data_IF_821269639522
#
_entry.id   IF_821269639522
#
_cell.length_a   1.000
_cell.length_b   1.000
_cell.length_c   1.000
_cell.angle_alpha   90.00
_cell.angle_beta   90.00
_cell.angle_gamma   90.00
#
_symmetry.space_group_name_H-M   'P 1'
#
loop_
_entity.id
_entity.type
_entity.pdbx_description
1 polymer ?
#
# COMPACT_ATOMS: atom_id res chain seq x y z
N UNK A 1 4.74 3.23 -19.65
CA UNK A 1 3.67 2.35 -20.21
C UNK A 1 4.54 2.70 -22.19
N UNK A 2 4.53 1.45 -22.19
CA UNK A 2 5.28 1.45 -24.43
C UNK A 2 6.58 0.52 -23.42
N UNK A 3 6.98 0.06 -22.15
CA UNK A 3 8.27 -0.41 -21.80
C UNK A 3 7.39 -2.34 -22.09
N UNK A 4 8.37 -2.82 -22.31
CA UNK A 4 8.14 -4.51 -22.47
C UNK A 4 8.53 -4.60 -21.01
N UNK A 5 8.60 -6.27 -20.53
CA UNK A 5 8.43 -6.88 -18.76
C UNK A 5 10.06 -7.55 -18.87
N UNK A 6 10.99 -7.61 -20.33
CA UNK A 6 12.02 -7.59 -20.55
C UNK A 6 13.10 -6.64 -20.69
N UNK A 7 12.65 -5.16 -20.30
CA UNK A 7 13.16 -3.82 -20.30
C UNK A 7 13.48 -3.55 -21.84
N UNK A 8 12.77 -3.97 -22.71
CA UNK A 8 12.99 -3.69 -24.20
C UNK A 8 11.88 -2.37 -24.09
N UNK A 9 11.66 -1.49 -24.74
CA UNK A 9 11.61 -0.15 -25.41
C UNK A 9 10.79 0.14 -26.40
N UNK A 10 9.57 -0.80 -26.82
CA UNK A 10 8.82 -1.06 -28.20
C UNK A 10 8.22 0.85 -28.24
N UNK A 11 7.78 1.48 -26.92
CA UNK A 11 7.39 2.27 -27.45
C UNK A 11 5.91 2.28 -27.71
N UNK A 12 4.84 3.12 -27.60
CA UNK A 12 3.69 3.30 -28.17
C UNK A 12 3.72 3.81 -29.58
N UNK A 13 2.95 3.37 -30.53
CA UNK A 13 2.75 3.73 -31.96
C UNK A 13 1.52 4.65 -31.41
N UNK A 14 0.19 5.00 -30.89
CA UNK A 14 -0.59 5.89 -30.47
C UNK A 14 -0.76 6.18 -28.94
N UNK A 15 0.23 7.09 -28.25
CA UNK A 15 0.41 7.47 -27.52
C UNK A 15 -0.64 8.02 -26.82
N UNK A 16 -1.23 9.27 -27.56
CA UNK A 16 -2.11 10.16 -27.34
C UNK A 16 -3.43 9.14 -26.97
N UNK A 17 -4.01 8.09 -27.43
CA UNK A 17 -5.68 7.08 -27.33
C UNK A 17 -5.16 6.61 -25.35
N UNK A 18 -3.28 6.02 -25.43
CA UNK A 18 -3.10 5.15 -24.43
C UNK A 18 -3.61 6.08 -23.31
N UNK A 19 -3.06 7.40 -23.58
CA UNK A 19 -2.89 8.80 -22.59
C UNK A 19 -4.29 8.97 -22.39
N UNK A 20 -5.15 8.99 -23.18
CA UNK A 20 -7.02 9.61 -23.25
C UNK A 20 -7.35 8.49 -22.00
N UNK A 21 -7.16 7.41 -22.63
CA UNK A 21 -8.01 6.02 -22.01
C UNK A 21 -7.04 5.49 -20.61
N UNK A 22 -6.37 6.00 -20.11
CA UNK A 22 -5.26 5.94 -18.64
C UNK A 22 -6.18 6.93 -18.23
N UNK A 23 -6.01 8.37 -18.52
CA UNK A 23 -6.74 9.62 -17.74
C UNK A 23 -7.71 9.04 -17.09
N UNK A 24 -8.48 9.32 -18.40
CA UNK A 24 -10.38 8.94 -18.15
C UNK A 24 -10.00 7.58 -17.54
N UNK A 25 -9.79 6.23 -17.08
CA UNK A 25 -9.48 5.49 -16.17
C UNK A 25 -9.42 6.01 -14.66
N UNK A 26 -8.42 6.52 -14.44
CA UNK A 26 -7.75 7.25 -13.17
C UNK A 26 -9.00 8.17 -12.55
N UNK A 27 -9.23 9.09 -13.53
CA UNK A 27 -10.77 10.35 -13.25
C UNK A 27 -12.16 9.26 -12.91
N UNK A 28 -11.71 8.29 -13.21
CA UNK A 28 -13.24 7.14 -13.39
C UNK A 28 -13.35 6.47 -12.07
N UNK A 29 -12.25 5.97 -11.79
CA UNK A 29 -12.56 4.81 -10.88
C UNK A 29 -11.40 5.25 -9.49
N UNK A 30 -10.80 6.48 -9.70
CA UNK A 30 -9.42 6.36 -8.76
C UNK A 30 -10.03 7.67 -7.89
N UNK A 31 -10.47 7.71 -6.57
CA UNK A 31 -10.96 8.41 -5.65
C UNK A 31 -9.98 7.84 -4.34
N UNK A 32 -9.91 8.82 -3.08
CA UNK A 32 -9.99 10.35 -3.72
C UNK A 32 -8.77 10.84 -4.53
N UNK A 33 -9.07 11.90 -5.84
CA UNK A 33 -8.42 12.19 -6.79
C UNK A 33 -6.83 11.84 -6.51
N UNK A 34 -6.31 11.14 -7.69
CA UNK A 34 -4.43 11.01 -7.70
C UNK A 34 -4.05 12.14 -8.07
N UNK A 35 -2.96 12.65 -7.62
CA UNK A 35 -2.11 13.79 -8.39
C UNK A 35 -1.01 13.06 -9.02
N UNK A 36 -0.77 13.26 -10.12
CA UNK A 36 0.00 12.97 -10.96
C UNK A 36 0.97 14.09 -11.93
N UNK A 37 1.81 13.51 -12.19
CA UNK A 37 2.58 14.43 -14.00
C UNK A 37 2.80 13.31 -14.52
N UNK A 38 2.47 13.73 -15.77
CA UNK A 38 2.76 12.94 -17.32
C UNK A 38 3.43 13.67 -18.19
N UNK A 39 4.59 13.04 -18.53
CA UNK A 39 5.98 13.18 -19.54
C UNK A 39 5.75 12.20 -20.54
N UNK A 40 5.82 12.71 -22.05
CA UNK A 40 6.08 11.79 -22.88
C UNK A 40 7.79 11.97 -23.70
N UNK A 41 8.47 10.73 -23.24
CA UNK A 41 9.65 10.73 -24.02
C UNK A 41 10.01 10.14 -25.56
N UNK A 42 9.72 11.01 -26.26
CA UNK A 42 10.04 10.80 -27.86
C UNK A 42 10.47 9.43 -28.31
N UNK A 43 10.57 8.31 -29.19
CA UNK A 43 11.60 7.57 -29.79
C UNK A 43 12.02 7.57 -31.33
N UNK A 44 12.61 6.77 -31.64
CA UNK A 44 12.67 6.44 -32.73
C UNK A 44 11.21 6.07 -33.37
N UNK A 45 11.31 6.38 -34.90
CA UNK A 45 10.23 5.93 -35.43
C UNK A 45 8.52 6.57 -35.39
N UNK A 46 8.51 7.85 -34.70
CA UNK A 46 7.59 8.66 -34.37
C UNK A 46 6.72 7.69 -33.23
N UNK A 47 7.72 6.97 -32.19
CA UNK A 47 6.80 6.27 -30.93
C UNK A 47 6.96 6.87 -29.65
N UNK A 48 6.44 7.03 -28.90
CA UNK A 48 6.35 7.27 -27.58
C UNK A 48 6.94 6.99 -26.21
N UNK A 49 6.82 6.95 -25.64
CA UNK A 49 6.68 5.83 -23.81
C UNK A 49 5.98 7.25 -22.88
N UNK A 50 5.15 6.78 -22.27
CA UNK A 50 4.56 7.64 -21.33
C UNK A 50 4.62 7.49 -19.71
N UNK A 51 5.69 8.45 -19.39
CA UNK A 51 5.88 8.25 -17.85
C UNK A 51 5.11 8.88 -16.94
N UNK A 52 4.54 8.19 -16.16
CA UNK A 52 3.42 9.09 -14.74
C UNK A 52 4.15 8.73 -13.59
N UNK A 53 4.39 10.06 -13.18
CA UNK A 53 5.13 10.05 -11.60
C UNK A 53 3.88 10.37 -10.58
N UNK A 54 3.71 9.21 -9.72
CA UNK A 54 2.71 9.40 -9.00
C UNK A 54 3.40 9.81 -7.70
N UNK A 55 3.33 10.79 -6.85
CA UNK A 55 3.80 11.33 -5.85
C UNK A 55 3.29 10.56 -4.39
N UNK A 56 3.70 10.43 -3.29
CA UNK A 56 3.02 9.84 -2.11
C UNK A 56 2.19 10.74 -1.76
N UNK A 57 0.65 10.68 -2.12
CA UNK A 57 -0.24 11.40 -1.46
C UNK A 57 -0.77 11.91 -0.01
N UNK A 58 -0.72 12.81 0.33
CA UNK A 58 -1.11 13.12 1.48
C UNK A 58 -2.46 12.65 2.36
N UNK A 59 -3.74 11.88 1.15
CA UNK A 59 -4.87 12.01 1.51
C UNK A 59 -5.34 10.48 1.15
N UNK A 60 -4.13 9.67 1.39
CA UNK A 60 -4.20 8.27 0.97
C UNK A 60 -5.08 7.64 2.30
N UNK A 61 -5.64 6.50 2.14
CA UNK A 61 -5.45 5.48 1.17
C UNK A 61 -6.62 6.13 -0.51
N UNK A 62 -5.86 6.08 -1.21
CA UNK A 62 -6.70 5.87 -2.67
C UNK A 62 -7.51 4.72 -3.02
N UNK A 63 -8.49 4.69 -3.46
CA UNK A 63 -9.43 3.44 -3.74
C UNK A 63 -9.62 3.23 -5.15
N UNK A 64 -9.50 1.94 -5.77
CA UNK A 64 -10.01 1.95 -7.33
C UNK A 64 -11.43 1.50 -6.81
N UNK A 65 -12.47 1.91 -7.81
CA UNK A 65 -13.99 1.47 -7.52
C UNK A 65 -14.35 1.20 -9.17
N UNK A 66 -14.09 -0.22 -8.99
CA UNK A 66 -14.48 -1.07 -10.25
C UNK A 66 -15.67 -1.01 -11.05
N UNK A 67 -16.59 -0.65 -10.01
CA UNK A 67 -17.99 -0.33 -10.33
C UNK A 67 -18.72 0.98 -9.67
N UNK A 68 -19.02 2.28 -10.33
CA UNK A 68 -19.29 3.49 -9.44
C UNK A 68 -20.56 2.77 -8.64
N UNK A 69 -21.14 1.75 -9.67
CA UNK A 69 -22.49 1.41 -8.84
C UNK A 69 -22.42 0.44 -7.37
N UNK A 70 -21.32 0.10 -6.89
CA UNK A 70 -20.87 -1.67 -6.02
C UNK A 70 -19.59 -0.29 -5.60
N UNK A 71 -19.56 0.61 -4.35
CA UNK A 71 -18.84 1.37 -3.80
C UNK A 71 -18.23 0.51 -2.61
N UNK A 72 -18.66 -0.63 -2.06
CA UNK A 72 -17.91 -1.50 -1.04
C UNK A 72 -16.95 -2.32 -1.85
N UNK A 73 -17.07 -2.75 -3.03
CA UNK A 73 -15.89 -3.25 -3.83
C UNK A 73 -15.12 -2.56 -4.37
N UNK A 74 -14.57 -1.40 -3.11
CA UNK A 74 -13.44 -0.66 -3.48
C UNK A 74 -12.19 -1.16 -3.07
N UNK A 75 -11.42 -1.12 -3.84
CA UNK A 75 -9.82 -1.76 -3.43
C UNK A 75 -8.97 -0.73 -3.75
N UNK A 76 -7.67 -1.17 -2.53
CA UNK A 76 -7.00 -0.10 -2.21
C UNK A 76 -5.58 -0.70 -2.93
N UNK A 77 -4.53 -0.55 -3.43
CA UNK A 77 -3.55 -1.13 -3.78
C UNK A 77 -2.18 -0.06 -3.31
N UNK A 78 -0.76 -1.32 -2.53
CA UNK A 78 0.01 -0.67 -2.36
C UNK A 78 1.44 -1.48 -3.18
N UNK A 79 2.48 -0.14 -3.48
CA UNK A 79 3.21 -1.07 -4.18
C UNK A 79 3.96 -1.68 -3.47
N UNK A 80 4.91 -2.75 -3.67
CA UNK A 80 5.69 -3.73 -2.95
C UNK A 80 7.00 -4.12 -4.14
N UNK A 81 7.97 -3.39 -4.19
CA UNK A 81 8.84 -3.80 -4.96
C UNK A 81 8.34 -3.66 -6.41
N UNK A 82 8.46 -4.26 -7.48
CA UNK A 82 8.10 -4.19 -8.89
C UNK A 82 6.42 -4.87 -8.91
N UNK A 83 5.68 -5.09 -7.64
CA UNK A 83 4.31 -5.52 -7.67
C UNK A 83 3.18 -4.30 -6.92
N UNK A 84 2.09 -4.90 -7.45
CA UNK A 84 0.79 -3.63 -7.32
C UNK A 84 -0.02 -4.68 -6.57
N UNK A 85 -0.02 -4.59 -5.19
CA UNK A 85 -0.50 -5.70 -3.71
C UNK A 85 -2.20 -5.14 -3.39
N UNK A 86 -2.82 -6.31 -3.48
CA UNK A 86 -4.27 -5.41 -3.05
C UNK A 86 -3.77 -5.05 -1.24
N UNK A 87 -3.80 -3.89 -0.94
CA UNK A 87 -3.55 -3.65 0.50
C UNK A 87 -4.74 -4.35 1.36
N UNK A 88 -4.04 -4.94 2.57
CA UNK A 88 -5.25 -5.70 3.23
C UNK A 88 -6.06 -4.61 4.51
N UNK A 89 -6.76 -4.97 5.05
CA UNK A 89 -7.47 -4.01 6.33
C UNK A 89 -6.69 -3.49 7.07
N UNK A 90 -5.47 -4.19 7.43
CA UNK A 90 -4.65 -3.59 8.62
C UNK A 90 -3.74 -2.32 7.70
N UNK A 91 -3.46 -2.59 6.77
CA UNK A 91 -3.04 -1.62 5.54
C UNK A 91 -4.08 -0.56 5.37
N UNK A 92 -4.97 -0.72 4.89
CA UNK A 92 -5.81 0.45 4.89
C UNK A 92 -6.37 0.84 6.05
N UNK A 93 -6.17 0.69 7.26
CA UNK A 93 -6.12 1.04 8.55
C UNK A 93 -4.91 1.92 9.15
N UNK A 94 -3.72 1.47 8.95
CA UNK A 94 -3.07 2.45 9.38
C UNK A 94 -2.68 3.60 8.23
N UNK A 95 -3.04 3.72 7.11
CA UNK A 95 -3.29 4.79 6.28
C UNK A 95 -3.93 6.11 6.58
N UNK A 96 -5.43 5.26 7.09
CA UNK A 96 -6.12 6.42 7.47
C UNK A 96 -5.76 6.76 8.66
N UNK A 97 -4.86 6.26 9.52
CA UNK A 97 -4.55 6.65 11.15
C UNK A 97 -3.46 7.59 10.55
N UNK A 98 -2.60 7.43 9.70
CA UNK A 98 -0.88 8.41 9.20
C UNK A 98 -1.96 9.54 9.10
N UNK A 99 -2.97 9.73 7.92
CA UNK A 99 -3.52 10.99 7.81
C UNK A 99 -4.24 11.50 8.61
N UNK A 100 -4.67 10.98 9.69
CA UNK A 100 -5.31 11.55 10.41
C UNK A 100 -4.31 12.38 11.75
N UNK A 101 -3.01 12.59 11.63
CA UNK A 101 -2.04 12.79 12.62
C UNK A 101 -2.48 12.52 13.71
N UNK A 102 -2.80 11.04 14.21
CA UNK A 102 -3.39 10.86 15.44
C UNK A 102 -2.27 10.57 16.17
N UNK A 103 -1.81 11.67 17.40
CA UNK A 103 -0.97 11.20 18.60
C UNK A 103 -1.20 9.70 18.81
N UNK A 104 -0.94 8.91 18.72
CA UNK A 104 -1.44 7.67 19.27
C UNK A 104 -0.55 7.29 20.68
N UNK A 105 -1.27 7.24 21.42
CA UNK A 105 -1.10 6.65 22.63
C UNK A 105 -1.59 5.26 22.55
N UNK A 106 -0.91 4.39 23.46
CA UNK A 106 -1.03 2.75 23.97
C UNK A 106 -0.78 2.49 25.28
N UNK A 107 -1.55 1.58 25.71
CA UNK A 107 -0.72 0.79 27.14
C UNK A 107 0.05 -0.18 26.84
N UNK A 108 1.29 -0.29 26.90
CA UNK A 108 2.39 -1.48 26.84
C UNK A 108 1.96 -2.49 27.79
N UNK A 109 1.23 -3.42 27.75
CA UNK A 109 0.99 -4.65 28.69
C UNK A 109 1.34 -5.95 27.94
N UNK A 110 0.27 -6.65 28.82
CA UNK A 110 1.25 -8.57 28.82
C UNK A 110 1.75 -8.64 27.16
N UNK A 111 0.60 -8.48 26.26
CA UNK A 111 0.45 -8.69 25.07
C UNK A 111 1.30 -8.17 24.02
N UNK A 112 1.67 -6.88 24.54
CA UNK A 112 2.81 -6.31 23.65
C UNK A 112 4.20 -6.15 24.15
N UNK A 113 4.52 -6.81 25.14
CA UNK A 113 5.54 -7.26 25.56
C UNK A 113 5.54 -8.94 25.25
N UNK A 114 4.90 -9.64 25.18
CA UNK A 114 4.54 -11.49 24.29
C UNK A 114 5.47 -10.60 23.05
N UNK A 115 5.00 -10.09 22.30
CA UNK A 115 5.34 -9.92 21.07
C UNK A 115 6.32 -9.32 20.56
N UNK A 116 6.86 -8.34 21.87
CA UNK A 116 8.34 -7.73 21.45
C UNK A 116 9.40 -8.75 21.87
N UNK A 117 8.74 -9.71 22.95
CA UNK A 117 9.92 -10.68 23.14
C UNK A 117 9.88 -11.76 22.44
N UNK A 118 9.44 -11.96 21.64
CA UNK A 118 9.05 -12.79 20.41
C UNK A 118 9.99 -11.94 18.99
N UNK A 119 9.40 -11.05 19.10
CA UNK A 119 10.62 -9.82 17.60
C UNK A 119 12.05 -9.95 18.19
N UNK A 120 11.91 -10.35 19.21
CA UNK A 120 13.23 -10.26 19.78
C UNK A 120 14.36 -11.27 18.84
N UNK A 121 13.89 -12.54 18.97
CA UNK A 121 14.19 -13.42 18.79
C UNK A 121 13.47 -13.79 17.35
N UNK A 122 12.95 -13.58 16.53
CA UNK A 122 12.24 -13.78 15.16
C UNK A 122 12.26 -12.54 14.42
N UNK A 123 12.11 -13.02 13.27
CA UNK A 123 12.30 -12.00 12.17
C UNK A 123 11.00 -10.96 11.87
N UNK A 124 10.11 -11.92 12.02
CA UNK A 124 8.85 -10.99 11.74
C UNK A 124 7.34 -11.78 12.45
N UNK A 125 6.66 -11.28 12.62
CA UNK A 125 4.93 -11.80 13.23
C UNK A 125 4.09 -11.30 12.60
N UNK A 126 3.04 -12.30 11.87
CA UNK A 126 2.08 -11.70 11.16
C UNK A 126 0.78 -11.76 12.57
N UNK A 127 -0.54 -11.33 11.62
CA UNK A 127 -1.99 -10.90 13.00
C UNK A 127 -1.97 -12.36 13.25
N UNK A 128 -2.11 -13.72 12.57
CA UNK A 128 -2.74 -14.66 13.50
C UNK A 128 -1.26 -15.68 13.97
N UNK A 129 -0.08 -15.28 14.07
CA UNK A 129 1.31 -15.91 14.63
C UNK A 129 1.12 -14.85 16.31
N UNK A 130 0.49 -13.66 16.31
CA UNK A 130 0.48 -12.61 17.18
C UNK A 130 -0.39 -13.13 17.91
N UNK A 131 -2.13 -13.35 17.47
CA UNK A 131 -2.88 -13.60 17.81
C UNK A 131 -2.91 -14.78 18.59
N UNK A 132 -2.10 -16.04 18.50
CA UNK A 132 -1.66 -17.69 18.91
C UNK A 132 -1.16 -17.35 19.85
N UNK A 133 -0.07 -16.93 19.65
CA UNK A 133 1.64 -16.55 20.55
C UNK A 133 0.85 -15.31 22.08
N UNK A 134 -0.35 -14.82 21.80
CA UNK A 134 -1.06 -13.79 22.82
C UNK A 134 -1.93 -14.54 23.66
N UNK A 135 -2.51 -15.41 22.83
CA UNK A 135 -3.75 -15.90 23.14
C UNK A 135 -5.12 -15.33 23.40
N UNK A 136 -4.92 -14.28 22.39
CA UNK A 136 -6.35 -13.09 21.48
C UNK A 136 -6.93 -13.37 20.57
N UNK A 137 -8.04 -12.68 20.70
CA UNK A 137 -8.64 -12.82 19.07
C UNK A 137 -8.01 -12.10 18.29
N UNK A 138 -7.92 -12.70 17.19
CA UNK A 138 -7.07 -12.23 15.75
C UNK A 138 -7.69 -10.66 15.34
N UNK A 139 -8.75 -10.46 15.78
CA UNK A 139 -9.21 -8.51 15.65
C UNK A 139 -8.46 -7.98 16.65
N UNK A 140 -8.57 -8.47 18.40
CA UNK A 140 -7.54 -7.99 18.98
C UNK A 140 -5.87 -7.37 18.40
N UNK A 141 -5.47 -8.91 17.78
CA UNK A 141 -4.07 -8.57 17.52
C UNK A 141 -3.81 -8.15 16.29
N UNK A 142 -4.97 -7.87 15.28
CA UNK A 142 -4.84 -6.73 14.15
C UNK A 142 -5.22 -5.76 14.95
N UNK A 143 -5.78 -5.08 15.59
CA UNK A 143 -5.92 -3.87 16.23
C UNK A 143 -4.96 -3.27 16.78
N UNK A 144 -4.17 -4.16 17.50
CA UNK A 144 -2.93 -3.79 18.71
C UNK A 144 -1.52 -3.71 17.66
N UNK A 145 -1.81 -4.74 16.25
CA UNK A 145 -0.46 -4.53 15.34
C UNK A 145 -0.12 -3.04 14.19
N UNK A 146 -1.49 -2.65 14.00
CA UNK A 146 -2.27 -1.94 13.51
C UNK A 146 -1.61 -0.14 13.99
N UNK A 147 -1.80 -0.38 15.65
CA UNK A 147 -1.69 1.02 16.90
C UNK A 147 0.07 1.15 17.02
N UNK A 148 0.87 -0.22 17.08
CA UNK A 148 2.18 0.05 16.90
C UNK A 148 2.91 0.36 16.15
N UNK A 149 1.86 -0.04 14.81
CA UNK A 149 2.79 0.93 13.37
C UNK A 149 2.03 2.18 13.60
N UNK A 150 1.26 2.96 13.44
CA UNK A 150 0.68 4.14 13.96
C UNK A 150 1.72 4.88 14.94
N UNK A 151 1.87 4.69 16.31
CA UNK A 151 3.27 4.35 17.33
C UNK A 151 4.53 4.34 16.85
N UNK A 152 5.20 4.14 15.96
CA UNK A 152 6.05 4.04 14.73
C UNK A 152 7.34 3.02 15.87
N UNK A 153 6.40 1.91 16.81
CA UNK A 153 7.11 0.52 17.28
C UNK A 153 7.36 -0.63 16.06
N UNK A 154 6.35 -0.89 15.50
CA UNK A 154 6.87 -1.58 14.38
C UNK A 154 6.94 -1.16 13.09
N UNK A 155 7.27 -1.68 12.06
CA UNK A 155 7.17 -1.61 10.72
C UNK A 155 6.55 -2.71 10.51
N UNK A 156 5.74 -2.64 9.07
CA UNK A 156 4.79 -3.47 8.33
C UNK A 156 5.00 -3.59 6.79
N UNK A 157 5.44 -4.98 6.51
CA UNK A 157 5.85 -5.35 5.17
C UNK A 157 4.46 -6.04 4.20
N UNK A 158 3.49 -5.28 4.24
CA UNK A 158 2.40 -5.90 2.68
C UNK A 158 3.43 -6.64 1.82
N UNK A 159 2.05 -7.99 1.31
CA UNK A 159 2.45 -8.96 0.81
C UNK A 159 1.14 -9.74 -0.08
N UNK A 160 1.06 -9.91 -1.11
CA UNK A 160 0.02 -10.87 -1.47
C UNK A 160 -0.41 -12.12 -0.77
N UNK A 161 -0.01 -12.42 -0.37
CA UNK A 161 -0.14 -13.62 0.90
C UNK A 161 -0.56 -13.13 2.40
N UNK A 162 0.34 -12.72 2.97
CA UNK A 162 0.11 -11.95 4.55
C UNK A 162 0.84 -11.12 4.73
N UNK A 163 0.57 -10.08 5.37
CA UNK A 163 1.21 -9.07 5.94
C UNK A 163 2.38 -9.28 7.41
N UNK A 164 3.26 -8.53 6.91
CA UNK A 164 4.55 -9.35 8.22
C UNK A 164 4.67 -8.00 8.67
N UNK A 165 5.11 -7.70 10.43
CA UNK A 165 5.42 -6.97 11.05
C UNK A 165 6.95 -7.34 11.80
N UNK A 166 7.57 -6.00 11.90
CA UNK A 166 9.29 -6.33 12.53
C UNK A 166 8.88 -5.39 13.52
N UNK A 167 9.71 -5.69 14.62
CA UNK A 167 10.26 -4.24 15.57
C UNK A 167 10.72 -3.22 14.55
N UNK A 168 10.41 -2.24 15.07
CA UNK A 168 11.16 -0.82 13.84
C UNK A 168 12.68 -0.74 14.45
N UNK A 169 13.44 -0.86 13.80
CA UNK A 169 14.57 -0.73 14.35
C UNK A 169 15.35 0.97 14.48
N UNK A 170 15.53 1.17 15.59
CA UNK A 170 16.38 2.52 15.95
C UNK A 170 17.25 2.84 14.89
N UNK A 171 16.93 4.12 14.12
CA UNK A 171 18.00 4.54 13.20
C UNK A 171 18.70 5.76 13.99
#
# INVERSE_FOLDING_TARGET
IGIGDDGTIPGLKYADEDEYILVRAIEKFCFPAITYTLERVQLHDEREVLVLCIPRSPHRPHHVLPDPADPENRKVYVRVDDKSVQASKEVREIMKGERADRNVRFNYGDKEKALMHYLGQNTYVTVDMFAALANISRKIASRTLVLLVLANVLDIFPSDVMDRYTAKQMR
#
